data_IF_968874827278
#
_entry.id   IF_968874827278
#
_cell.length_a   1.000
_cell.length_b   1.000
_cell.length_c   1.000
_cell.angle_alpha   90.00
_cell.angle_beta   90.00
_cell.angle_gamma   90.00
#
_symmetry.space_group_name_H-M   'P 1'
#
loop_
_entity.id
_entity.type
_entity.pdbx_description
1 polymer ?
#
# COMPACT_ATOMS: atom_id res chain seq x y z
N UNK A 1 -33.94 -5.90 -15.93
CA UNK A 1 -33.83 -4.81 -17.00
C UNK A 1 -34.72 -3.58 -15.95
N UNK A 2 -35.70 -4.20 -15.27
CA UNK A 2 -36.08 -2.77 -14.06
C UNK A 2 -35.20 -3.00 -13.18
N UNK A 3 -34.04 -3.73 -12.63
CA UNK A 3 -33.62 -3.31 -11.81
C UNK A 3 -32.39 -3.13 -11.21
N UNK A 4 -31.93 -2.81 -12.93
CA UNK A 4 -30.19 -1.91 -13.42
C UNK A 4 -31.15 -0.45 -14.58
N UNK A 5 -31.84 -0.32 -14.62
CA UNK A 5 -32.36 0.60 -15.11
C UNK A 5 -32.24 2.05 -14.41
N UNK A 6 -31.23 2.96 -14.35
CA UNK A 6 -30.91 3.98 -13.58
C UNK A 6 -30.51 5.06 -14.41
N UNK A 7 -30.56 4.79 -15.40
CA UNK A 7 -30.57 6.13 -16.62
C UNK A 7 -31.65 7.06 -17.51
N UNK A 8 -32.24 8.05 -17.39
CA UNK A 8 -33.46 8.22 -18.12
C UNK A 8 -33.34 7.92 -19.75
N UNK A 9 -33.67 6.41 -20.11
CA UNK A 9 -33.36 6.29 -21.29
C UNK A 9 -35.76 6.30 -21.89
N UNK A 10 -35.37 5.83 -22.87
CA UNK A 10 -36.96 5.68 -23.37
C UNK A 10 -37.69 4.99 -22.71
N UNK A 11 -37.58 3.98 -21.96
CA UNK A 11 -37.98 3.02 -21.03
C UNK A 11 -37.40 2.89 -19.31
N UNK A 12 -38.60 3.70 -18.72
CA UNK A 12 -38.29 3.95 -17.41
C UNK A 12 -38.77 3.23 -16.82
N UNK A 13 -38.42 2.88 -15.50
CA UNK A 13 -38.49 2.50 -14.25
C UNK A 13 -39.86 2.35 -13.78
N UNK A 14 -40.49 3.70 -13.92
CA UNK A 14 -42.03 4.47 -14.10
C UNK A 14 -43.32 4.13 -14.71
N UNK A 15 -42.28 3.71 -16.15
CA UNK A 15 -43.32 2.50 -17.10
C UNK A 15 -43.30 1.23 -17.13
N UNK A 16 -42.38 0.72 -16.34
CA UNK A 16 -41.71 -1.25 -16.32
C UNK A 16 -43.02 -1.46 -14.77
N UNK A 17 -42.95 -0.71 -14.17
CA UNK A 17 -43.75 -0.83 -13.02
C UNK A 17 -44.97 -1.47 -12.68
N UNK A 18 -46.14 -0.98 -13.26
CA UNK A 18 -47.59 -1.15 -13.94
C UNK A 18 -47.79 -2.32 -14.72
N UNK A 19 -46.90 -2.89 -15.10
CA UNK A 19 -46.64 -3.86 -16.39
C UNK A 19 -46.27 -5.35 -15.12
N UNK A 20 -45.37 -4.72 -14.37
CA UNK A 20 -44.84 -5.79 -13.23
C UNK A 20 -45.76 -5.91 -12.09
N UNK A 21 -46.66 -5.04 -11.50
CA UNK A 21 -47.83 -5.04 -10.76
C UNK A 21 -49.17 -5.69 -11.36
N UNK A 22 -49.44 -5.36 -12.65
CA UNK A 22 -50.22 -6.36 -13.45
C UNK A 22 -50.19 -8.18 -13.34
N UNK A 23 -48.68 -8.25 -13.58
CA UNK A 23 -48.51 -9.48 -13.97
C UNK A 23 -48.81 -10.27 -12.03
N UNK A 24 -48.53 -9.20 -11.30
CA UNK A 24 -48.56 -9.99 -9.55
C UNK A 24 -46.99 -10.61 -9.60
N UNK A 25 -46.74 -10.18 -8.59
CA UNK A 25 -45.40 -10.30 -7.63
C UNK A 25 -44.99 -12.17 -7.33
N UNK A 26 -46.40 -13.17 -6.95
CA UNK A 26 -46.49 -13.92 -6.87
C UNK A 26 -46.20 -14.91 -8.26
N UNK A 27 -46.90 -14.11 -9.19
CA UNK A 27 -46.90 -15.48 -10.59
C UNK A 27 -45.02 -14.82 -11.12
N UNK A 28 -44.44 -13.90 -10.67
CA UNK A 28 -43.36 -13.79 -11.32
C UNK A 28 -42.40 -14.68 -10.26
N UNK A 29 -42.34 -14.79 -9.07
CA UNK A 29 -41.91 -15.27 -8.13
C UNK A 29 -41.96 -17.36 -8.30
N UNK A 30 -43.33 -17.32 -8.65
CA UNK A 30 -43.39 -18.95 -8.66
C UNK A 30 -43.04 -18.98 -10.65
N UNK A 31 -42.54 -18.23 -11.27
CA UNK A 31 -42.04 -18.42 -12.79
C UNK A 31 -40.26 -18.48 -12.53
N UNK A 32 -39.93 -17.77 -11.47
CA UNK A 32 -38.41 -17.40 -11.03
C UNK A 32 -38.10 -18.81 -10.15
N UNK A 33 -38.76 -19.20 -9.48
CA UNK A 33 -38.63 -20.58 -8.72
C UNK A 33 -38.90 -21.75 -9.72
N UNK A 34 -39.61 -21.81 -10.77
CA UNK A 34 -39.55 -22.87 -11.60
C UNK A 34 -38.26 -23.04 -12.47
N UNK A 35 -37.94 -21.91 -12.60
CA UNK A 35 -36.60 -21.79 -13.66
C UNK A 35 -35.39 -22.14 -12.58
N UNK A 36 -35.15 -22.16 -11.48
CA UNK A 36 -34.42 -22.52 -10.10
C UNK A 36 -34.96 -23.82 -10.52
N UNK A 37 -35.75 -24.62 -10.18
CA UNK A 37 -36.43 -25.99 -10.19
C UNK A 37 -36.22 -26.70 -11.38
N UNK A 38 -35.73 -26.40 -12.68
CA UNK A 38 -35.57 -27.06 -13.62
C UNK A 38 -34.53 -27.82 -13.84
N UNK A 39 -34.26 -28.89 -13.81
CA UNK A 39 -32.79 -29.86 -13.88
C UNK A 39 -32.07 -29.67 -15.01
N UNK A 40 -32.23 -29.21 -16.27
CA UNK A 40 -31.56 -28.15 -17.03
C UNK A 40 -30.68 -27.72 -16.23
N UNK A 41 -31.03 -26.19 -15.69
CA UNK A 41 -30.56 -25.55 -15.05
C UNK A 41 -29.73 -25.73 -13.50
N UNK A 42 -29.95 -26.64 -12.52
CA UNK A 42 -28.92 -26.86 -11.60
C UNK A 42 -27.83 -28.34 -12.22
N UNK A 43 -28.56 -28.72 -13.06
CA UNK A 43 -26.93 -29.68 -14.18
C UNK A 43 -25.68 -29.23 -14.32
N UNK A 44 -26.40 -28.02 -14.87
CA UNK A 44 -24.89 -27.16 -15.33
C UNK A 44 -24.08 -26.34 -14.61
N UNK A 45 -22.60 -26.82 -14.48
CA UNK A 45 -21.44 -26.69 -13.80
C UNK A 45 -20.97 -26.22 -14.63
N UNK A 46 -19.60 -25.57 -13.80
CA UNK A 46 -18.42 -24.68 -14.92
C UNK A 46 -17.91 -25.50 -15.46
N UNK A 47 -17.87 -26.87 -14.95
CA UNK A 47 -17.17 -28.06 -15.96
C UNK A 47 -18.36 -28.94 -17.06
N UNK A 48 -19.77 -28.42 -17.02
CA UNK A 48 -20.25 -29.15 -17.53
C UNK A 48 -21.62 -28.11 -18.45
N UNK A 49 -20.55 -28.14 -19.92
CA UNK A 49 -21.44 -27.26 -20.73
C UNK A 49 -21.95 -27.62 -21.49
N UNK A 50 -22.18 -29.01 -21.77
CA UNK A 50 -22.94 -29.85 -22.36
C UNK A 50 -23.74 -30.93 -21.95
N UNK A 51 -25.01 -30.49 -21.81
CA UNK A 51 -26.02 -32.14 -21.14
C UNK A 51 -26.13 -32.95 -22.22
N UNK A 52 -25.85 -34.24 -21.61
CA UNK A 52 -26.30 -34.93 -22.21
C UNK A 52 -27.80 -35.39 -21.76
N UNK A 53 -29.27 -35.38 -22.75
CA UNK A 53 -30.08 -36.55 -22.47
C UNK A 53 -29.79 -37.77 -21.94
N UNK A 54 -30.35 -38.50 -20.79
CA UNK A 54 -30.46 -39.38 -20.54
C UNK A 54 -31.56 -39.94 -21.57
N UNK A 55 -31.82 -40.55 -22.42
CA UNK A 55 -32.68 -41.21 -23.80
C UNK A 55 -33.75 -41.95 -22.93
N UNK A 56 -35.00 -41.46 -23.07
CA UNK A 56 -35.91 -42.22 -22.13
C UNK A 56 -36.23 -43.04 -23.16
N UNK A 57 -35.25 -44.30 -22.88
CA UNK A 57 -36.06 -46.06 -23.78
C UNK A 57 -36.06 -46.55 -22.60
N UNK A 58 -37.46 -47.03 -22.23
CA UNK A 58 -38.20 -47.85 -21.09
C UNK A 58 -37.01 -49.23 -20.99
N UNK A 59 -37.30 -49.76 -19.90
CA UNK A 59 -36.74 -51.25 -19.56
C UNK A 59 -36.46 -52.39 -20.60
N UNK A 60 -35.35 -52.93 -21.12
CA UNK A 60 -35.03 -54.19 -21.48
C UNK A 60 -33.25 -54.33 -21.61
N UNK A 61 -33.11 -55.13 -20.34
CA UNK A 61 -31.81 -55.45 -20.17
C UNK A 61 -31.19 -55.80 -21.67
N UNK A 62 -29.92 -55.23 -21.87
CA UNK A 62 -28.93 -56.29 -23.14
C UNK A 62 -27.15 -56.45 -22.13
N UNK A 63 -26.88 -57.18 -21.93
CA UNK A 63 -25.67 -57.56 -22.05
C UNK A 63 -24.92 -57.53 -23.32
N UNK A 64 -23.95 -57.36 -23.27
CA UNK A 64 -22.91 -57.74 -24.33
C UNK A 64 -22.88 -56.40 -25.69
N UNK A 65 -21.62 -55.95 -25.84
CA UNK A 65 -20.77 -55.74 -26.54
C UNK A 65 -20.82 -54.85 -27.74
N UNK A 66 -22.05 -53.97 -27.65
CA UNK A 66 -22.37 -53.21 -28.70
C UNK A 66 -22.40 -51.35 -27.92
N UNK A 67 -21.53 -51.35 -26.48
CA UNK A 67 -21.01 -50.02 -26.35
C UNK A 67 -20.39 -49.02 -26.96
N UNK A 68 -19.92 -49.59 -28.17
CA UNK A 68 -18.54 -48.39 -28.88
C UNK A 68 -19.10 -47.92 -30.45
N UNK A 69 -20.20 -48.45 -30.78
CA UNK A 69 -21.27 -47.82 -31.83
C UNK A 69 -22.08 -46.89 -32.33
N UNK A 70 -22.35 -46.39 -30.84
CA UNK A 70 -23.92 -45.56 -30.94
C UNK A 70 -22.81 -43.57 -30.12
N UNK A 71 -21.99 -43.61 -30.89
CA UNK A 71 -20.88 -42.74 -30.55
C UNK A 71 -21.32 -41.53 -32.18
N UNK A 72 -22.40 -41.79 -32.76
CA UNK A 72 -22.73 -40.63 -33.93
C UNK A 72 -24.22 -40.40 -33.03
N UNK A 73 -24.56 -38.80 -32.97
CA UNK A 73 -25.47 -38.40 -33.05
C UNK A 73 -26.09 -38.12 -31.02
N UNK A 74 -24.98 -38.55 -30.23
CA UNK A 74 -25.32 -37.45 -29.05
C UNK A 74 -24.82 -35.84 -29.00
N UNK A 75 -25.65 -35.18 -30.07
CA UNK A 75 -25.82 -33.63 -30.07
C UNK A 75 -26.12 -33.32 -28.83
N UNK A 76 -25.24 -32.99 -27.87
CA UNK A 76 -25.26 -32.67 -26.46
C UNK A 76 -25.99 -31.03 -26.65
N UNK A 77 -27.04 -31.26 -26.00
CA UNK A 77 -27.74 -29.88 -26.16
C UNK A 77 -27.47 -28.53 -25.05
N UNK A 78 -26.64 -27.51 -25.85
CA UNK A 78 -26.39 -26.91 -24.98
C UNK A 78 -27.76 -25.56 -24.61
N UNK A 79 -28.27 -25.80 -23.37
CA UNK A 79 -29.61 -25.09 -23.23
C UNK A 79 -29.49 -23.87 -22.44
N UNK A 80 -28.46 -23.58 -21.64
CA UNK A 80 -28.01 -22.31 -20.87
C UNK A 80 -26.35 -22.06 -20.61
N UNK A 81 -25.94 -21.37 -20.72
CA UNK A 81 -24.56 -21.10 -20.41
C UNK A 81 -24.27 -20.61 -19.02
N UNK A 82 -23.05 -21.18 -18.72
CA UNK A 82 -22.41 -21.20 -17.51
C UNK A 82 -22.44 -19.78 -16.88
N UNK A 83 -21.71 -18.81 -17.43
CA UNK A 83 -22.16 -17.20 -17.19
C UNK A 83 -23.55 -16.71 -16.49
N UNK A 84 -24.14 -17.00 -17.65
CA UNK A 84 -26.04 -16.62 -17.10
C UNK A 84 -26.33 -17.45 -15.73
N UNK A 85 -25.95 -18.96 -15.69
CA UNK A 85 -26.80 -19.74 -14.13
C UNK A 85 -25.70 -19.35 -13.60
N UNK A 86 -24.48 -18.92 -13.15
CA UNK A 86 -24.31 -18.70 -11.94
C UNK A 86 -24.53 -17.07 -12.10
N UNK A 87 -24.74 -16.08 -12.60
CA UNK A 87 -25.16 -14.80 -12.78
C UNK A 87 -26.48 -14.68 -11.82
N UNK A 88 -27.04 -15.72 -12.29
CA UNK A 88 -29.05 -16.05 -12.20
C UNK A 88 -28.66 -16.95 -10.46
N UNK A 89 -28.45 -17.71 -10.63
CA UNK A 89 -27.79 -17.82 -8.70
C UNK A 89 -26.89 -17.25 -7.79
N UNK A 90 -26.49 -16.43 -8.48
CA UNK A 90 -26.26 -15.27 -7.62
C UNK A 90 -27.11 -13.81 -7.35
N UNK A 91 -27.64 -13.74 -8.52
CA UNK A 91 -28.41 -12.78 -8.09
C UNK A 91 -30.27 -12.98 -8.11
N UNK A 92 -30.31 -14.53 -7.77
CA UNK A 92 -31.56 -14.88 -7.47
C UNK A 92 -32.45 -14.42 -5.87
N UNK A 93 -31.83 -14.74 -4.89
CA UNK A 93 -32.31 -13.88 -3.57
C UNK A 93 -32.64 -12.20 -3.66
N UNK A 94 -31.64 -11.24 -4.57
CA UNK A 94 -31.87 -10.46 -4.47
C UNK A 94 -33.00 -10.36 -5.85
N UNK A 95 -33.25 -10.61 -6.69
CA UNK A 95 -34.66 -10.61 -7.51
C UNK A 95 -35.62 -10.98 -7.26
N UNK A 96 -35.40 -12.33 -6.06
CA UNK A 96 -36.90 -12.82 -5.44
C UNK A 96 -37.29 -11.64 -4.28
N UNK A 97 -36.04 -11.34 -3.87
CA UNK A 97 -36.34 -9.52 -2.71
C UNK A 97 -36.88 -8.22 -3.33
N UNK A 98 -36.27 -8.22 -4.43
CA UNK A 98 -36.91 -7.21 -4.97
C UNK A 98 -38.32 -7.07 -5.51
N UNK A 99 -38.46 -8.22 -5.83
CA UNK A 99 -40.21 -8.61 -6.78
C UNK A 99 -40.81 -8.44 -5.59
N UNK A 100 -40.73 -9.31 -4.60
CA UNK A 100 -41.82 -8.97 -3.05
C UNK A 100 -41.56 -7.98 -2.21
N UNK A 101 -40.47 -6.84 -2.31
CA UNK A 101 -40.25 -5.77 -1.62
C UNK A 101 -41.49 -4.64 -2.41
N UNK A 102 -41.02 -4.53 -3.88
CA UNK A 102 -41.66 -4.01 -4.86
C UNK A 102 -42.93 -4.33 -5.12
N UNK A 103 -43.74 -5.18 -5.12
CA UNK A 103 -44.70 -5.80 -5.03
C UNK A 103 -45.95 -5.39 -4.23
N UNK A 104 -45.33 -4.90 -3.11
CA UNK A 104 -45.97 -4.81 -1.75
C UNK A 104 -45.36 -3.57 -0.89
N UNK A 105 -44.42 -2.94 -1.22
CA UNK A 105 -44.01 -1.39 -1.24
C UNK A 105 -43.75 -0.58 -2.47
N UNK A 106 -44.51 0.93 -2.68
CA UNK A 106 -44.19 1.93 -2.74
C UNK A 106 -42.63 2.41 -3.71
N UNK A 107 -43.83 2.93 -4.77
CA UNK A 107 -42.41 4.03 -5.44
C UNK A 107 -41.67 3.29 -6.76
N UNK A 108 -41.55 3.84 -7.64
CA UNK A 108 -40.71 3.21 -8.60
C UNK A 108 -39.09 3.76 -8.59
N UNK A 109 -38.89 4.96 -7.45
CA UNK A 109 -37.95 5.70 -7.24
C UNK A 109 -37.56 5.31 -5.95
N UNK A 110 -37.75 4.64 -5.23
CA UNK A 110 -37.75 4.21 -3.95
C UNK A 110 -36.40 3.28 -4.34
N UNK A 111 -35.09 3.16 -4.21
CA UNK A 111 -34.14 2.32 -4.35
C UNK A 111 -34.33 1.04 -2.86
N UNK A 112 -34.57 -0.11 -3.93
CA UNK A 112 -34.57 -1.28 -3.00
C UNK A 112 -33.49 -1.06 -1.68
N UNK A 113 -34.04 -0.54 0.08
CA UNK A 113 -33.78 -0.31 0.66
C UNK A 113 -34.04 -1.78 1.49
N UNK A 114 -32.48 -1.93 1.63
CA UNK A 114 -32.66 -3.27 2.76
C UNK A 114 -33.60 -3.32 4.03
N UNK A 115 -34.33 -4.27 3.57
CA UNK A 115 -35.62 -4.66 4.49
C UNK A 115 -35.11 -3.81 5.72
N UNK A 116 -36.17 -3.17 6.29
CA UNK A 116 -36.12 -2.41 7.65
C UNK A 116 -35.81 -3.82 8.62
N UNK A 117 -34.84 -3.07 9.31
CA UNK A 117 -34.11 -4.42 10.37
C UNK A 117 -35.30 -5.01 11.14
N UNK A 118 -35.60 -6.61 11.52
CA UNK A 118 -36.23 -7.20 12.28
C UNK A 118 -35.73 -6.66 13.53
N UNK A 119 -37.11 -6.25 14.53
CA UNK A 119 -36.99 -5.85 15.78
C UNK A 119 -35.45 -6.40 16.63
N UNK A 120 -35.28 -7.39 16.16
CA UNK A 120 -33.71 -8.00 17.10
C UNK A 120 -32.71 -7.41 16.23
N UNK A 121 -32.36 -6.78 14.76
CA UNK A 121 -32.19 -6.35 14.37
C UNK A 121 -31.45 -4.76 14.51
N UNK A 122 -32.72 -4.55 15.11
CA UNK A 122 -32.65 -3.06 15.44
C UNK A 122 -32.16 -2.69 16.85
N UNK A 123 -32.30 -3.75 17.70
CA UNK A 123 -32.00 -3.78 18.81
C UNK A 123 -30.10 -3.71 19.18
N UNK A 124 -29.92 -4.96 17.82
CA UNK A 124 -28.95 -5.22 17.90
C UNK A 124 -27.76 -3.65 17.44
N UNK A 125 -28.32 -3.33 16.53
CA UNK A 125 -27.91 -1.98 15.96
C UNK A 125 -27.78 -1.29 16.81
N UNK A 126 -29.37 -0.50 17.82
CA UNK A 126 -29.02 0.34 19.13
C UNK A 126 -27.77 0.06 19.81
N UNK A 127 -27.52 -1.34 20.44
CA UNK A 127 -26.22 -2.00 20.90
C UNK A 127 -25.15 -1.65 20.41
N UNK A 128 -24.80 -1.95 18.79
CA UNK A 128 -23.59 -1.72 18.80
C UNK A 128 -23.47 0.10 18.58
N UNK A 129 -24.68 0.44 18.40
CA UNK A 129 -24.59 2.44 18.57
C UNK A 129 -24.28 2.85 19.75
N UNK A 130 -24.62 2.21 20.97
CA UNK A 130 -24.91 2.53 22.08
C UNK A 130 -23.26 2.39 22.69
N UNK A 131 -22.67 1.02 22.13
CA UNK A 131 -21.08 0.50 22.07
C UNK A 131 -19.93 1.53 21.12
N UNK A 132 -20.10 1.76 20.47
CA UNK A 132 -19.67 2.66 18.98
C UNK A 132 -19.51 4.25 20.28
N UNK A 133 -20.35 4.31 20.41
CA UNK A 133 -20.40 5.98 21.25
C UNK A 133 -19.60 5.55 22.44
N UNK A 134 -19.95 4.80 23.46
CA UNK A 134 -18.92 4.30 24.55
C UNK A 134 -17.41 4.63 23.89
N UNK A 135 -17.09 3.66 23.12
CA UNK A 135 -15.60 3.31 22.69
C UNK A 135 -15.61 4.97 22.41
N UNK A 136 -16.02 5.64 20.99
CA UNK A 136 -15.91 7.02 21.03
C UNK A 136 -15.36 7.95 22.19
N UNK A 137 -16.32 7.84 23.35
CA UNK A 137 -15.76 8.38 24.34
C UNK A 137 -14.45 7.77 25.19
N UNK A 138 -14.45 6.58 25.14
CA UNK A 138 -13.17 6.47 25.88
C UNK A 138 -12.01 6.83 24.77
N UNK A 139 -11.68 6.80 23.31
CA UNK A 139 -10.68 6.88 22.52
C UNK A 139 -10.34 8.59 23.26
N UNK A 140 -11.81 9.20 23.44
CA UNK A 140 -11.67 11.07 23.32
C UNK A 140 -10.93 10.95 24.87
N UNK A 141 -10.90 10.37 25.91
CA UNK A 141 -10.38 10.62 27.22
C UNK A 141 -9.03 9.44 27.09
N UNK A 142 -9.02 8.72 26.58
CA UNK A 142 -7.29 8.26 26.08
C UNK A 142 -6.67 9.34 25.58
N UNK A 143 -7.26 9.90 24.13
CA UNK A 143 -6.50 10.80 23.73
C UNK A 143 -5.96 11.87 24.77
N UNK A 144 -7.20 12.71 25.62
CA UNK A 144 -7.09 13.46 26.37
C UNK A 144 -5.99 13.48 27.51
N UNK A 145 -6.17 12.19 27.88
CA UNK A 145 -4.80 11.52 29.07
C UNK A 145 -3.88 11.31 28.19
N UNK A 146 -3.48 10.84 27.09
CA UNK A 146 -2.36 10.79 25.87
C UNK A 146 -1.77 12.49 26.02
N UNK A 147 -2.45 13.39 25.56
CA UNK A 147 -2.44 14.59 25.37
C UNK A 147 -1.71 15.28 26.59
N UNK A 148 -2.57 14.71 27.84
CA UNK A 148 -1.77 15.15 29.23
C UNK A 148 -0.53 14.71 29.72
N UNK A 149 -0.54 13.45 29.49
CA UNK A 149 0.95 12.49 29.25
C UNK A 149 1.44 12.31 28.33
N UNK A 150 1.54 12.78 27.67
CA UNK A 150 2.68 13.56 26.27
C UNK A 150 2.97 14.89 27.11
N UNK A 151 4.05 14.88 27.39
CA UNK A 151 5.10 16.13 28.04
C UNK A 151 4.85 16.94 26.71
N UNK A 152 4.10 18.09 26.94
CA UNK A 152 4.71 19.56 26.55
C UNK A 152 6.21 19.08 26.63
N UNK A 153 6.86 19.10 25.36
CA UNK A 153 8.01 19.09 25.43
C UNK A 153 8.58 19.82 25.66
N UNK A 154 9.24 20.28 27.31
CA UNK A 154 10.03 21.12 28.36
C UNK A 154 10.51 22.24 27.41
N UNK A 155 10.06 23.41 27.09
CA UNK A 155 10.62 24.63 26.59
C UNK A 155 12.34 24.68 26.72
N UNK A 156 12.51 23.91 26.79
CA UNK A 156 14.47 23.84 26.37
C UNK A 156 14.65 24.15 24.99
N UNK A 157 13.85 24.41 24.17
CA UNK A 157 14.72 25.40 23.40
C UNK A 157 15.47 26.89 23.79
N UNK A 158 15.37 27.25 24.55
CA UNK A 158 15.84 27.74 24.98
C UNK A 158 16.98 27.24 25.66
N UNK A 159 16.93 26.47 26.25
CA UNK A 159 18.14 25.63 26.77
C UNK A 159 19.18 25.04 26.06
N UNK A 160 18.03 24.19 24.83
CA UNK A 160 19.47 23.83 23.84
C UNK A 160 19.77 24.96 22.84
N UNK A 161 19.10 26.37 22.93
CA UNK A 161 19.77 27.71 22.49
C UNK A 161 20.77 27.91 22.73
N UNK A 162 20.87 28.37 24.39
CA UNK A 162 22.01 28.69 25.31
C UNK A 162 22.70 27.66 25.15
N UNK A 163 22.88 26.64 25.20
CA UNK A 163 24.06 25.26 25.06
C UNK A 163 24.50 25.54 23.82
N UNK A 164 24.06 25.72 22.34
CA UNK A 164 24.09 25.82 21.23
C UNK A 164 25.36 27.09 21.53
N UNK A 165 24.90 28.14 21.81
CA UNK A 165 25.45 29.24 22.08
C UNK A 165 27.31 29.14 23.02
N UNK A 166 26.53 28.43 24.14
CA UNK A 166 27.72 28.13 24.68
C UNK A 166 28.97 27.23 24.14
N UNK A 167 28.58 26.32 23.15
CA UNK A 167 29.14 25.49 22.10
C UNK A 167 29.93 26.26 21.12
N UNK A 168 29.53 26.99 20.68
CA UNK A 168 30.14 27.71 19.45
C UNK A 168 31.35 28.69 19.34
N UNK A 169 31.51 28.93 20.98
CA UNK A 169 32.61 29.85 21.55
C UNK A 169 33.64 29.45 21.59
N UNK A 170 33.58 28.05 22.34
CA UNK A 170 35.00 27.22 22.54
C UNK A 170 35.29 26.82 21.19
N UNK A 171 34.45 26.63 20.07
CA UNK A 171 34.98 25.75 18.80
C UNK A 171 35.75 26.74 18.04
N UNK A 172 34.63 27.54 18.35
CA UNK A 172 35.58 28.85 17.59
C UNK A 172 37.12 29.34 17.88
N UNK A 173 36.89 29.55 18.95
CA UNK A 173 38.11 29.69 19.80
C UNK A 173 39.32 28.14 19.59
N UNK A 174 38.94 27.07 19.41
CA UNK A 174 39.99 25.82 18.77
C UNK A 174 40.18 26.09 17.72
N UNK A 175 39.25 26.75 16.71
CA UNK A 175 39.51 26.68 15.50
C UNK A 175 40.83 27.75 15.27
N UNK A 176 40.15 29.16 15.67
CA UNK A 176 41.38 30.40 15.96
C UNK A 176 42.68 29.88 15.89
N UNK A 177 42.62 29.25 17.23
CA UNK A 177 43.91 28.27 17.52
C UNK A 177 44.64 27.43 16.87
N UNK A 178 44.02 26.60 16.51
CA UNK A 178 44.79 25.85 15.31
C UNK A 178 44.89 26.52 14.10
N UNK A 179 44.28 27.37 13.45
CA UNK A 179 44.64 27.84 12.53
C UNK A 179 46.05 28.91 13.03
N UNK A 180 46.44 29.52 14.24
CA UNK A 180 47.39 30.26 14.34
C UNK A 180 48.28 29.01 14.25
N UNK A 181 48.28 28.04 14.94
CA UNK A 181 49.17 26.97 15.55
C UNK A 181 49.67 26.54 13.71
N UNK A 182 49.31 26.38 12.72
CA UNK A 182 49.17 26.26 11.35
C UNK A 182 50.15 27.53 11.02
N UNK A 183 49.34 28.63 10.94
CA UNK A 183 50.65 29.99 10.27
C UNK A 183 51.86 29.91 10.76
N UNK A 184 52.48 29.19 12.39
CA UNK A 184 53.27 29.83 12.79
C UNK A 184 54.06 28.39 12.61
N UNK A 185 53.50 26.92 12.57
CA UNK A 185 54.21 26.04 12.01
C UNK A 185 55.10 26.82 10.50
N UNK A 186 53.97 27.01 9.42
CA UNK A 186 54.36 27.47 7.76
C UNK A 186 55.18 28.42 8.56
N UNK A 187 55.44 29.81 9.30
CA UNK A 187 56.39 30.47 9.61
C UNK A 187 57.56 29.77 9.79
N UNK A 188 57.46 29.02 10.72
CA UNK A 188 59.12 27.50 11.11
C UNK A 188 59.51 26.91 10.01
N UNK A 189 58.72 26.36 9.26
CA UNK A 189 58.96 25.71 7.78
C UNK A 189 59.65 26.71 7.16
N UNK A 190 59.40 27.75 6.38
CA UNK A 190 59.43 29.07 5.90
C UNK A 190 60.80 29.36 6.27
N UNK A 191 61.28 29.68 8.03
CA UNK A 191 62.66 29.99 8.37
C UNK A 191 63.53 28.68 8.35
N UNK A 192 62.96 27.97 8.38
CA UNK A 192 64.19 26.48 8.41
C UNK A 192 64.72 26.11 6.76
N UNK A 193 63.93 26.62 5.76
CA UNK A 193 64.23 26.73 4.25
C UNK A 193 64.98 27.87 4.39
N UNK A 194 64.99 29.09 4.95
CA UNK A 194 65.55 30.28 4.69
C UNK A 194 67.19 30.02 4.97
N UNK A 195 66.91 28.93 6.33
CA UNK A 195 68.23 28.71 7.24
C UNK A 195 68.76 27.18 6.40
N UNK A 196 68.27 26.80 5.61
CA UNK A 196 69.04 25.59 4.90
C UNK A 196 69.50 26.54 3.62
N UNK A 197 69.21 27.88 3.02
CA UNK A 197 69.47 28.17 2.00
C UNK A 197 71.31 29.19 2.26
N UNK A 198 70.88 29.94 3.29
CA UNK A 198 71.88 30.37 3.99
C UNK A 198 73.21 29.73 4.67
N UNK A 199 72.92 28.58 5.16
CA UNK A 199 73.96 27.35 5.06
C UNK A 199 74.27 27.10 4.32
N UNK A 200 73.98 26.77 2.86
CA UNK A 200 74.71 26.42 1.61
C UNK A 200 75.06 27.44 0.77
N UNK A 201 74.61 28.45 1.06
CA UNK A 201 75.05 29.94 0.37
C UNK A 201 76.69 29.84 1.42
N UNK A 202 76.55 29.94 2.35
CA UNK A 202 78.12 30.29 3.51
C UNK A 202 78.92 29.09 2.94
N UNK A 203 78.04 27.79 3.01
CA UNK A 203 79.15 26.29 3.04
C UNK A 203 79.86 26.73 1.36
N UNK A 204 79.11 27.41 0.23
CA UNK A 204 79.35 27.74 -1.04
C UNK A 204 80.70 29.03 -0.65
N UNK A 205 80.42 29.98 -0.29
CA UNK A 205 81.13 30.99 -0.52
C UNK A 205 82.31 30.85 0.65
N UNK A 206 82.10 30.04 1.19
CA UNK A 206 83.65 29.27 2.40
C UNK A 206 84.55 28.58 1.26
N UNK A 207 83.75 27.80 0.37
CA UNK A 207 84.69 27.24 -0.56
C UNK A 207 84.95 28.13 -1.71
N UNK A 208 84.64 29.14 -2.22
CA UNK A 208 85.02 29.81 -2.72
C UNK A 208 86.16 30.86 -2.38
N UNK A 209 86.17 31.00 -0.65
CA UNK A 209 87.45 31.51 -0.65
C UNK A 209 88.67 30.90 -0.33
N UNK A 210 88.42 29.14 0.40
CA UNK A 210 88.98 28.70 0.17
C UNK A 210 89.64 28.35 -1.07
N UNK A 211 88.97 28.36 -2.09
CA UNK A 211 89.84 28.03 -3.27
C UNK A 211 90.70 29.34 -3.78
N UNK A 212 89.95 30.72 -3.54
CA UNK A 212 90.84 31.93 -3.48
C UNK A 212 92.33 32.04 -2.71
N UNK A 213 92.57 30.77 -1.97
CA UNK A 213 93.53 30.84 -1.12
C UNK A 213 93.72 32.11 0.57
N UNK A 214 92.70 32.24 0.82
CA UNK A 214 91.82 32.73 1.78
C UNK A 214 91.66 32.22 3.65
N UNK A 215 92.60 32.86 4.15
CA UNK A 215 91.63 32.02 5.42
C UNK A 215 90.67 31.89 5.82
N UNK A 216 89.47 31.24 6.27
CA UNK A 216 88.95 31.03 6.47
C UNK A 216 88.71 30.42 7.93
N UNK A 217 87.84 30.70 8.99
CA UNK A 217 87.65 30.77 9.99
C UNK A 217 87.34 28.97 10.35
N UNK A 218 88.20 28.60 11.12
CA UNK A 218 88.20 26.73 11.09
C UNK A 218 87.09 26.72 12.44
N UNK A 219 86.26 27.12 12.89
CA UNK A 219 85.72 26.95 13.82
C UNK A 219 84.34 26.50 14.03
N UNK A 220 83.89 25.70 12.49
CA UNK A 220 82.90 24.83 12.50
C UNK A 220 83.21 23.18 12.51
N UNK A 221 83.00 22.33 12.94
CA UNK A 221 83.67 20.84 13.77
C UNK A 221 83.00 20.47 12.32
N UNK A 222 83.59 19.76 11.10
CA UNK A 222 83.06 18.67 10.39
C UNK A 222 81.99 17.73 10.81
N UNK A 223 81.12 18.00 11.43
CA UNK A 223 80.01 17.02 11.45
C UNK A 223 79.54 16.36 10.56
N UNK A 224 80.33 15.67 9.55
CA UNK A 224 79.95 15.09 8.45
C UNK A 224 78.60 13.68 9.73
N UNK A 225 77.89 14.01 9.34
CA UNK A 225 76.51 12.92 9.79
C UNK A 225 75.58 12.76 8.97
N UNK A 226 75.33 12.70 7.60
CA UNK A 226 75.07 11.53 6.97
C UNK A 226 74.48 10.66 7.44
N UNK A 227 73.32 10.31 8.25
CA UNK A 227 72.96 9.15 7.86
C UNK A 227 71.37 8.88 9.10
N UNK A 228 70.27 8.85 8.34
CA UNK A 228 69.30 8.66 9.10
C UNK A 228 68.45 7.66 7.55
N UNK A 229 68.79 6.80 7.39
CA UNK A 229 67.25 5.21 6.85
C UNK A 229 66.87 5.33 8.26
N UNK A 230 65.59 4.76 7.91
CA UNK A 230 64.36 3.94 8.76
C UNK A 230 62.74 5.41 8.95
#
# INVERSE_FOLDING_TARGET
>A
MYEYNREPGEITRATISPILNRLGVNTLLGRMAHLREDERFKTISPETLVQYYPSPAPHLQATTTAAATAKSEAEGEVWFDWAFVDFWKSNYLRFALDTVQRGLSTDPDQLASTSGPSAETAMLISSLQDTLRSQSQEIKNLRNQLQQQKPTPPDNSAEIAALKSELDSPRAAAQASEEKQKETEKEQEDLLVLLDEVTVNRKRDKARLRAAGMEVSEDEAEDEGDEDDE
#
